data_IF_754347497521
#
_entry.id   IF_754347497521
#
_cell.length_a   1.000
_cell.length_b   1.000
_cell.length_c   1.000
_cell.angle_alpha   90.00
_cell.angle_beta   90.00
_cell.angle_gamma   90.00
#
_symmetry.space_group_name_H-M   'P 1'
#
loop_
_entity.id
_entity.type
_entity.pdbx_description
1 polymer ?
#
# COMPACT_ATOMS: atom_id res chain seq x y z
N UNK A 1 1.75 -21.93 -5.88
CA UNK A 1 1.46 -21.23 -4.11
C UNK A 1 0.95 -20.26 -4.75
N UNK A 2 -0.76 -20.98 -4.65
CA UNK A 2 -2.06 -19.71 -4.25
C UNK A 2 -1.80 -18.91 -3.27
N UNK A 3 -2.48 -17.51 -3.32
CA UNK A 3 -2.63 -16.76 -2.51
C UNK A 3 -3.70 -15.97 -2.46
N UNK A 4 -4.47 -16.11 -1.30
CA UNK A 4 -5.59 -15.51 -1.46
C UNK A 4 -6.04 -14.23 -0.26
N UNK A 5 -6.11 -13.20 -0.42
CA UNK A 5 -5.99 -12.12 1.05
C UNK A 5 -7.63 -11.05 0.57
N UNK A 6 -8.47 -11.86 1.05
CA UNK A 6 -10.15 -10.82 1.15
C UNK A 6 -9.54 -9.98 2.53
N UNK A 7 -9.82 -8.91 2.56
CA UNK A 7 -10.00 -7.95 3.55
C UNK A 7 -11.03 -7.02 3.27
N UNK A 8 -11.47 -6.46 4.71
CA UNK A 8 -12.72 -5.19 5.06
C UNK A 8 -12.26 -4.74 5.96
N UNK A 9 -12.24 -3.57 5.87
CA UNK A 9 -11.94 -2.25 6.55
C UNK A 9 -13.40 -1.01 6.42
N UNK A 10 -13.02 0.00 7.48
CA UNK A 10 -13.74 1.08 7.62
C UNK A 10 -12.91 2.27 8.19
N UNK A 11 -12.85 3.33 8.12
CA UNK A 11 -12.34 4.59 8.49
C UNK A 11 -13.91 5.31 9.27
N UNK A 12 -13.76 5.79 10.06
CA UNK A 12 -15.09 6.56 10.71
C UNK A 12 -14.60 7.81 11.55
N UNK A 13 -14.55 8.95 11.09
CA UNK A 13 -13.86 10.10 11.51
C UNK A 13 -15.35 11.00 12.28
N UNK A 14 -14.76 11.65 13.14
CA UNK A 14 -15.65 12.44 13.67
C UNK A 14 -16.47 13.52 12.44
N UNK A 15 -15.22 13.93 11.29
CA UNK A 15 -16.25 14.77 10.78
C UNK A 15 -16.52 13.63 9.70
N UNK A 16 -17.93 13.76 9.03
CA UNK A 16 -18.24 12.96 8.10
C UNK A 16 -18.42 12.70 7.06
N UNK A 17 -17.32 13.44 6.62
CA UNK A 17 -16.97 14.11 5.04
C UNK A 17 -16.02 12.98 4.41
N UNK A 18 -14.95 12.10 5.93
CA UNK A 18 -13.95 11.12 5.61
C UNK A 18 -13.96 10.09 5.80
N UNK A 19 -15.57 9.78 6.55
CA UNK A 19 -16.23 8.33 6.83
C UNK A 19 -15.92 7.39 5.29
N UNK A 20 -15.44 6.45 5.65
CA UNK A 20 -14.97 5.23 4.31
C UNK A 20 -14.94 3.97 4.51
N UNK A 21 -15.36 2.62 3.81
CA UNK A 21 -15.37 1.82 3.60
C UNK A 21 -14.99 0.88 2.66
N UNK A 22 -14.34 -0.24 2.77
CA UNK A 22 -14.34 -1.10 1.63
C UNK A 22 -13.79 -2.30 1.46
N UNK A 23 -14.08 -2.88 0.89
CA UNK A 23 -14.06 -4.80 0.57
C UNK A 23 -12.87 -4.85 -0.49
N UNK A 24 -11.97 -5.14 0.42
CA UNK A 24 -10.60 -5.71 -0.72
C UNK A 24 -10.43 -7.01 -0.99
N UNK A 25 -10.12 -7.77 -2.30
CA UNK A 25 -9.99 -8.82 -2.89
C UNK A 25 -8.46 -9.17 -3.65
N UNK A 26 -7.72 -9.85 -3.42
CA UNK A 26 -6.46 -10.36 -4.09
C UNK A 26 -5.86 -12.01 -4.00
N UNK A 27 -6.27 -12.21 -5.53
CA UNK A 27 -5.90 -13.37 -5.83
C UNK A 27 -4.86 -13.59 -6.62
N UNK A 28 -4.05 -14.41 -6.30
CA UNK A 28 -2.56 -14.58 -6.90
C UNK A 28 -2.38 -15.85 -6.75
N UNK A 29 -1.67 -16.18 -8.36
CA UNK A 29 -1.86 -17.47 -8.73
C UNK A 29 -0.43 -17.70 -9.70
N UNK A 30 0.50 -18.40 -9.00
CA UNK A 30 1.73 -18.60 -9.67
C UNK A 30 1.78 -20.08 -10.42
N UNK A 31 2.10 -19.84 -11.73
CA UNK A 31 1.84 -21.00 -12.93
C UNK A 31 2.63 -21.33 -12.59
N UNK A 32 2.76 -22.93 -12.65
CA UNK A 32 3.90 -23.92 -12.21
C UNK A 32 4.43 -24.52 -13.44
N UNK A 33 4.04 -24.02 -14.47
CA UNK A 33 4.77 -24.26 -15.75
C UNK A 33 5.83 -23.03 -16.74
N UNK A 34 5.61 -22.16 -16.09
CA UNK A 34 5.63 -20.76 -16.38
C UNK A 34 7.28 -20.11 -15.79
N UNK A 35 8.42 -21.27 -15.39
CA UNK A 35 9.40 -21.11 -14.70
C UNK A 35 9.70 -20.20 -13.71
N UNK A 36 8.28 -20.14 -12.86
CA UNK A 36 8.22 -19.13 -11.47
C UNK A 36 8.20 -17.07 -12.33
N UNK A 37 8.18 -16.84 -13.59
CA UNK A 37 8.25 -15.78 -14.57
C UNK A 37 6.92 -15.26 -14.46
N UNK A 38 5.94 -15.71 -14.28
CA UNK A 38 4.44 -15.19 -14.72
C UNK A 38 4.02 -15.63 -13.11
N UNK A 39 2.74 -14.67 -12.96
CA UNK A 39 1.80 -14.90 -12.15
C UNK A 39 0.31 -14.04 -12.89
N UNK A 40 -0.51 -15.16 -12.83
CA UNK A 40 -2.28 -14.71 -12.76
C UNK A 40 -2.35 -14.12 -11.67
N UNK A 41 -3.07 -12.71 -11.97
CA UNK A 41 -3.48 -11.73 -10.77
C UNK A 41 -5.31 -11.33 -10.77
N UNK A 42 -6.64 -11.77 -9.88
CA UNK A 42 -7.45 -11.18 -10.12
C UNK A 42 -7.52 -10.19 -8.60
N UNK A 43 -7.97 -8.84 -8.74
CA UNK A 43 -7.66 -7.96 -7.75
C UNK A 43 -8.63 -6.74 -8.14
N UNK A 44 -9.29 -6.36 -7.01
CA UNK A 44 -10.07 -4.79 -6.77
C UNK A 44 -9.38 -3.88 -6.16
N UNK A 45 -7.87 -4.54 -5.29
CA UNK A 45 -6.85 -3.37 -4.94
C UNK A 45 -5.51 -4.10 -5.27
N UNK A 46 -5.40 -2.98 -6.46
CA UNK A 46 -3.80 -3.30 -7.58
C UNK A 46 -2.95 -2.84 -6.51
N UNK A 47 -3.28 -2.21 -5.71
CA UNK A 47 -1.77 -1.69 -5.03
C UNK A 47 -1.67 -2.21 -3.45
N UNK A 48 -2.32 -2.90 -3.09
CA UNK A 48 -2.15 -4.03 -1.98
C UNK A 48 -0.97 -4.61 -2.23
N UNK A 49 -0.02 -4.86 -2.96
CA UNK A 49 1.05 -5.59 -2.71
C UNK A 49 2.37 -4.77 -2.17
N UNK A 50 2.08 -3.70 -1.86
CA UNK A 50 3.08 -2.56 -1.12
C UNK A 50 2.70 -1.67 -0.03
N UNK A 51 0.84 -1.81 0.11
CA UNK A 51 0.13 -1.97 1.07
C UNK A 51 0.43 -2.51 2.33
N UNK A 52 1.49 -3.24 2.57
CA UNK A 52 1.78 -3.84 3.87
C UNK A 52 2.34 -2.51 4.97
N UNK A 53 3.10 -1.90 3.93
CA UNK A 53 3.13 0.05 4.71
C UNK A 53 2.03 0.77 4.88
N UNK A 54 1.25 0.81 3.59
CA UNK A 54 0.20 1.80 3.91
C UNK A 54 -0.47 1.20 4.92
N UNK A 55 -0.80 2.49 5.68
CA UNK A 55 -1.69 2.27 6.73
C UNK A 55 -3.18 2.36 6.40
N UNK A 56 -3.78 1.56 5.93
CA UNK A 56 -5.16 2.40 5.76
C UNK A 56 -6.13 2.95 7.04
N UNK A 57 -6.53 3.72 5.79
CA UNK A 57 -7.42 4.67 6.90
C UNK A 57 -6.54 6.17 7.82
N UNK A 58 -5.57 6.60 7.25
CA UNK A 58 -4.79 7.82 8.10
C UNK A 58 -4.99 8.75 6.66
N UNK A 59 -4.78 8.39 5.57
CA UNK A 59 -5.40 9.49 4.12
C UNK A 59 -6.74 8.71 3.38
N UNK A 60 -7.84 9.20 3.96
CA UNK A 60 -8.91 8.75 3.12
C UNK A 60 -9.14 8.51 1.60
N UNK A 61 -8.44 9.95 1.20
CA UNK A 61 -8.03 10.29 -0.10
C UNK A 61 -7.06 9.20 -0.72
N UNK A 62 -6.96 8.11 -0.51
CA UNK A 62 -6.44 6.71 -1.21
C UNK A 62 -7.35 6.66 -2.21
N UNK A 63 -7.33 6.60 -3.19
CA UNK A 63 -8.11 6.38 -4.31
C UNK A 63 -8.62 4.69 -4.24
N UNK A 64 -9.51 4.66 -3.43
CA UNK A 64 -10.22 3.04 -3.81
C UNK A 64 -10.88 3.13 -5.54
N UNK A 65 -10.03 2.06 -6.30
CA UNK A 65 -10.32 1.28 -7.68
C UNK A 65 -11.47 0.62 -7.49
N UNK A 66 -12.95 1.19 -7.65
CA UNK A 66 -13.72 0.43 -7.61
C UNK A 66 -13.86 -0.72 -8.80
N UNK A 67 -12.67 -0.92 -9.42
CA UNK A 67 -12.28 -1.68 -10.30
C UNK A 67 -11.61 -2.84 -10.41
N UNK A 68 -12.58 -3.76 -10.61
CA UNK A 68 -11.66 -5.61 -10.57
C UNK A 68 -10.94 -5.73 -11.62
N UNK A 69 -9.25 -5.99 -11.61
CA UNK A 69 -8.69 -5.98 -12.45
C UNK A 69 -8.18 -7.43 -12.44
N UNK A 70 -8.19 -7.90 -13.87
CA UNK A 70 -7.75 -9.32 -13.87
C UNK A 70 -6.58 -9.45 -14.89
N UNK A 71 -5.39 -9.76 -14.43
CA UNK A 71 -4.26 -9.79 -15.53
C UNK A 71 -2.96 -10.69 -15.15
N UNK A 72 -1.95 -10.26 -15.60
CA UNK A 72 -0.68 -10.89 -15.42
C UNK A 72 0.38 -10.09 -14.98
N UNK A 73 1.14 -10.41 -13.96
CA UNK A 73 2.53 -9.89 -13.83
C UNK A 73 3.58 -11.21 -14.52
N UNK A 74 4.49 -10.49 -14.94
CA UNK A 74 5.73 -10.82 -15.70
C UNK A 74 7.22 -10.09 -14.52
N UNK A 75 7.96 -11.37 -13.87
CA UNK A 75 8.96 -11.09 -13.47
C UNK A 75 10.47 -11.27 -14.98
N UNK A 76 11.08 -9.85 -14.60
CA UNK A 76 12.69 -10.03 -15.09
C UNK A 76 12.09 -10.22 -16.56
N UNK A 77 11.21 -9.69 -17.49
CA UNK A 77 11.18 -9.54 -18.55
C UNK A 77 11.99 -9.65 -19.54
N UNK A 78 12.36 -8.64 -19.15
CA UNK A 78 13.61 -8.32 -20.36
C UNK A 78 15.79 -8.72 -19.94
N UNK A 79 15.76 -9.16 -18.96
CA UNK A 79 16.39 -10.16 -18.26
C UNK A 79 17.24 -9.20 -17.75
N UNK A 80 16.89 -8.08 -17.36
CA UNK A 80 17.89 -6.46 -16.28
C UNK A 80 17.96 -7.36 -15.22
N UNK A 81 17.71 -8.58 -14.46
CA UNK A 81 18.08 -8.65 -13.16
C UNK A 81 19.37 -9.17 -12.75
N UNK A 82 19.93 -9.56 -14.29
CA UNK A 82 21.52 -10.26 -14.78
C UNK A 82 22.12 -9.14 -14.84
N UNK A 83 21.82 -7.71 -14.94
CA UNK A 83 22.68 -6.60 -15.33
C UNK A 83 22.65 -5.58 -14.40
N UNK A 84 21.68 -5.35 -13.86
CA UNK A 84 21.31 -4.18 -13.17
C UNK A 84 20.62 -4.88 -11.21
N UNK A 85 21.46 -4.29 -10.76
CA UNK A 85 20.87 -4.90 -8.99
C UNK A 85 19.43 -4.65 -8.90
N UNK A 86 18.65 -5.44 -8.24
CA UNK A 86 17.14 -5.35 -8.07
C UNK A 86 16.41 -6.70 -8.83
N UNK A 87 14.89 -6.31 -8.52
CA UNK A 87 13.72 -7.07 -9.39
C UNK A 87 13.08 -6.02 -10.31
N UNK A 88 12.93 -6.81 -11.42
CA UNK A 88 12.11 -5.79 -12.19
C UNK A 88 10.51 -6.71 -12.64
N UNK A 89 9.31 -5.82 -12.38
CA UNK A 89 8.53 -6.97 -12.83
C UNK A 89 7.36 -6.13 -13.84
N UNK A 90 6.44 -6.49 -14.45
CA UNK A 90 5.70 -5.75 -15.16
C UNK A 90 4.55 -6.31 -15.05
N UNK A 91 3.41 -5.82 -14.37
CA UNK A 91 1.92 -6.06 -14.24
C UNK A 91 0.88 -5.66 -15.56
N UNK A 92 0.37 -6.37 -16.29
CA UNK A 92 -0.33 -6.22 -17.50
C UNK A 92 -1.99 -6.70 -16.95
N UNK A 93 -3.16 -5.86 -17.03
CA UNK A 93 -4.40 -6.07 -16.85
C UNK A 93 -5.73 -5.70 -17.39
N UNK A 94 -6.87 -6.26 -17.86
CA UNK A 94 -7.67 -5.65 -17.84
C UNK A 94 -8.49 -5.63 -17.17
N UNK A 95 -8.96 -4.05 -16.34
CA UNK A 95 -9.59 -3.53 -15.67
C UNK A 95 -11.52 -3.21 -15.83
N UNK A 96 -12.69 -4.06 -15.22
CA UNK A 96 -14.07 -3.78 -15.43
C UNK A 96 -15.00 -2.67 -14.18
N UNK A 97 -14.74 -1.90 -14.90
CA UNK A 97 -16.02 -0.53 -13.96
C UNK A 97 -17.09 -0.36 -14.57
N UNK A 98 -18.62 -0.27 -14.55
CA UNK A 98 -19.30 0.24 -14.45
C UNK A 98 -20.00 0.23 -16.46
N UNK A 99 -19.14 -0.86 -17.08
CA UNK A 99 -19.39 -0.83 -18.23
C UNK A 99 -18.02 -0.91 -19.31
N UNK A 100 -17.08 0.18 -18.85
CA UNK A 100 -16.18 0.20 -19.88
C UNK A 100 -14.98 -0.94 -19.75
N UNK A 101 -14.32 -1.69 -20.36
CA UNK A 101 -13.28 -2.17 -20.09
C UNK A 101 -12.03 -0.89 -20.25
N UNK A 102 -11.18 -1.55 -19.01
CA UNK A 102 -10.14 -0.33 -18.87
C UNK A 102 -8.45 -1.25 -19.28
N UNK A 103 -7.45 -1.07 -19.86
CA UNK A 103 -6.15 -1.54 -19.52
C UNK A 103 -5.12 -0.78 -18.75
N UNK A 104 -4.44 -1.57 -18.13
CA UNK A 104 -3.44 -1.48 -17.28
C UNK A 104 -2.07 -1.87 -17.76
N UNK A 105 -1.03 -0.81 -17.62
CA UNK A 105 0.70 -1.29 -17.29
C UNK A 105 1.20 -0.62 -16.54
N UNK A 106 1.90 -1.80 -15.73
CA UNK A 106 2.91 -1.37 -14.66
C UNK A 106 3.75 -2.09 -14.19
N UNK A 107 5.19 -1.55 -15.11
CA UNK A 107 6.61 -1.63 -14.58
C UNK A 107 6.71 -1.21 -13.53
N UNK A 108 7.75 -1.95 -12.52
CA UNK A 108 8.09 -1.45 -11.55
C UNK A 108 9.49 -2.45 -11.36
N UNK A 109 10.50 -2.12 -10.50
CA UNK A 109 11.71 -1.68 -10.39
C UNK A 109 11.77 -1.67 -8.49
N UNK A 110 12.60 -2.86 -7.90
CA UNK A 110 12.51 -3.10 -6.06
C UNK A 110 13.69 -3.14 -6.35
N UNK A 111 14.58 -2.08 -5.58
CA UNK A 111 16.42 -2.69 -4.58
C UNK A 111 16.06 -2.79 -3.52
N UNK A 112 16.46 -3.80 -2.73
CA UNK A 112 16.71 -3.70 -1.25
C UNK A 112 18.21 -3.88 -1.32
N UNK A 113 18.73 -3.22 -0.20
CA UNK A 113 20.36 -2.72 -0.15
C UNK A 113 19.98 -2.52 1.85
N UNK A 114 21.23 -3.64 2.19
CA UNK A 114 21.15 -3.86 3.40
C UNK A 114 22.90 -3.34 3.80
N UNK A 115 23.31 -2.79 5.10
CA UNK A 115 24.00 -1.43 5.43
C UNK A 115 24.38 -1.36 6.50
N UNK A 116 24.62 -2.29 7.30
CA UNK A 116 25.30 -1.91 9.10
C UNK A 116 23.59 -2.63 9.58
N UNK A 117 23.16 -1.86 10.41
CA UNK A 117 22.33 -1.81 11.26
C UNK A 117 21.04 -1.73 10.09
N UNK A 118 20.83 -0.80 9.26
CA UNK A 118 19.96 -0.52 8.53
C UNK A 118 20.03 -1.15 7.47
N UNK A 119 18.51 -1.52 6.50
CA UNK A 119 17.76 -2.11 4.96
C UNK A 119 17.11 -0.91 4.77
N UNK A 120 17.73 -0.27 3.72
CA UNK A 120 17.14 0.34 2.47
C UNK A 120 16.42 -0.42 1.33
N UNK A 121 15.19 0.19 0.95
CA UNK A 121 14.24 -0.24 -0.15
C UNK A 121 13.81 1.13 -0.66
N UNK A 122 14.65 0.79 -1.90
CA UNK A 122 13.96 1.84 -3.20
C UNK A 122 12.85 0.84 -4.08
N UNK A 123 11.88 1.96 -4.21
CA UNK A 123 11.01 1.16 -4.82
C UNK A 123 10.64 2.39 -6.11
N UNK A 124 10.41 1.89 -7.39
CA UNK A 124 9.80 3.14 -8.37
C UNK A 124 9.15 2.04 -8.92
N UNK A 125 7.69 2.41 -9.35
CA UNK A 125 6.22 2.41 -10.02
C UNK A 125 5.93 3.38 -10.80
N UNK A 126 6.06 3.06 -12.60
CA UNK A 126 4.96 3.34 -13.51
C UNK A 126 3.75 2.82 -13.77
N UNK A 127 2.59 3.62 -13.65
CA UNK A 127 1.77 2.57 -14.18
C UNK A 127 1.26 3.83 -15.61
N UNK A 128 -0.05 3.36 -16.38
CA UNK A 128 -0.43 3.63 -17.39
C UNK A 128 -1.60 3.22 -17.55
N UNK A 129 -3.00 4.16 -17.20
CA UNK A 129 -4.04 3.27 -16.91
C UNK A 129 -5.10 4.29 -18.43
N UNK A 130 -5.88 3.33 -19.32
CA UNK A 130 -6.80 4.27 -20.30
C UNK A 130 -7.47 5.00 -19.39
N UNK A 131 -8.16 5.26 -18.41
CA UNK A 131 -8.74 6.01 -17.82
C UNK A 131 -8.52 7.16 -16.98
N UNK A 132 -7.13 6.84 -16.48
CA UNK A 132 -6.66 7.91 -15.46
C UNK A 132 -5.11 8.48 -16.09
N UNK A 133 -4.76 7.85 -17.57
CA UNK A 133 -3.37 8.47 -17.81
C UNK A 133 -2.22 7.99 -16.99
N UNK A 134 -0.97 8.46 -17.16
CA UNK A 134 0.55 8.18 -16.26
C UNK A 134 0.23 8.40 -14.81
N UNK A 135 0.61 7.42 -13.98
CA UNK A 135 1.41 7.60 -12.76
C UNK A 135 2.78 7.35 -12.23
N UNK A 136 3.41 7.72 -11.41
CA UNK A 136 4.89 7.73 -10.84
C UNK A 136 4.85 7.46 -9.75
N UNK A 137 5.31 6.79 -8.81
CA UNK A 137 5.13 6.23 -7.62
C UNK A 137 7.11 5.70 -7.26
N UNK A 138 7.49 6.56 -6.25
CA UNK A 138 8.92 6.59 -5.89
C UNK A 138 8.79 6.71 -4.35
N UNK A 139 9.28 5.56 -4.08
CA UNK A 139 9.17 4.91 -2.40
C UNK A 139 10.68 4.66 -2.02
N UNK A 140 10.92 5.62 -1.26
CA UNK A 140 12.34 5.08 -0.32
C UNK A 140 12.14 4.58 1.40
N UNK A 141 12.39 3.36 1.71
CA UNK A 141 12.21 2.74 2.99
C UNK A 141 13.62 2.65 3.56
N UNK A 142 13.41 3.16 4.46
CA UNK A 142 14.87 3.34 5.66
C UNK A 142 14.04 1.88 6.87
N UNK A 143 14.93 1.13 7.18
CA UNK A 143 14.18 0.02 8.16
C UNK A 143 15.61 -0.81 9.37
N UNK A 144 15.13 -0.78 10.47
CA UNK A 144 16.35 -0.76 11.37
C UNK A 144 14.88 -1.01 12.26
N UNK A 145 15.75 -3.06 12.58
CA UNK A 145 15.91 -3.70 13.92
C UNK A 145 16.44 -3.15 14.99
N UNK A 146 15.35 -2.47 16.21
CA UNK A 146 16.42 -1.83 17.32
C UNK A 146 16.27 -2.64 18.46
N UNK A 147 15.32 -3.79 18.30
CA UNK A 147 15.89 -4.66 19.30
C UNK A 147 14.74 -6.06 18.86
N UNK A 148 14.66 -7.46 19.41
CA UNK A 148 13.81 -8.70 19.07
C UNK A 148 12.18 -8.24 19.04
N UNK A 149 11.85 -6.93 19.58
CA UNK A 149 10.92 -6.59 20.06
C UNK A 149 10.33 -5.36 19.40
N UNK A 150 11.42 -4.38 19.13
CA UNK A 150 10.93 -3.21 18.20
C UNK A 150 11.61 -3.10 16.78
N UNK A 151 11.03 -2.49 16.04
CA UNK A 151 11.15 -2.54 14.63
C UNK A 151 10.45 -0.86 14.47
N UNK A 152 11.82 0.11 13.85
CA UNK A 152 11.50 1.37 13.23
C UNK A 152 11.80 1.25 11.73
N UNK A 153 10.27 2.15 11.27
CA UNK A 153 10.61 2.57 9.42
C UNK A 153 10.54 3.96 9.70
N UNK A 154 11.16 4.36 8.52
CA UNK A 154 11.15 5.67 7.74
C UNK A 154 10.45 5.23 6.36
N UNK A 155 9.26 5.90 5.92
CA UNK A 155 9.31 5.60 4.79
C UNK A 155 8.98 6.81 4.01
N UNK A 156 8.96 6.82 2.65
CA UNK A 156 9.34 8.28 2.01
C UNK A 156 8.71 8.37 0.60
N UNK A 157 7.54 8.76 0.29
CA UNK A 157 6.57 8.04 -0.85
C UNK A 157 6.63 9.21 -1.92
N UNK A 158 6.88 9.50 -2.86
CA UNK A 158 6.53 10.98 -3.70
C UNK A 158 5.17 10.28 -4.95
N UNK A 159 4.14 10.54 -5.19
CA UNK A 159 3.37 10.04 -6.19
C UNK A 159 3.36 11.35 -6.69
N UNK A 160 2.99 11.18 -8.01
CA UNK A 160 2.65 11.78 -9.48
C UNK A 160 1.27 11.54 -9.75
N UNK A 161 0.31 11.93 -10.82
CA UNK A 161 -0.85 11.27 -11.42
C UNK A 161 -0.93 12.33 -12.41
N UNK A 162 -1.23 12.04 -13.64
CA UNK A 162 -1.45 12.66 -14.93
C UNK A 162 -2.87 13.25 -14.88
N UNK A 163 -3.86 12.79 -14.28
CA UNK A 163 -4.99 12.85 -14.33
C UNK A 163 -5.92 13.24 -12.73
N UNK A 164 -5.02 14.08 -12.17
CA UNK A 164 -5.75 14.08 -10.71
C UNK A 164 -6.41 15.32 -10.46
N UNK A 165 -8.15 15.05 -10.74
CA UNK A 165 -9.24 16.13 -10.80
C UNK A 165 -9.00 17.34 -9.81
N UNK A 166 -9.09 17.10 -8.78
CA UNK A 166 -8.61 18.17 -7.78
C UNK A 166 -7.37 18.47 -7.55
N UNK A 167 -6.14 18.30 -8.01
CA UNK A 167 -4.31 18.66 -7.89
C UNK A 167 -3.45 18.36 -8.83
N UNK A 168 -3.28 18.88 -9.30
CA UNK A 168 -2.05 19.61 -10.20
C UNK A 168 -0.42 19.45 -9.31
N UNK A 169 0.22 18.38 -10.03
CA UNK A 169 1.40 18.48 -8.76
C UNK A 169 1.91 17.11 -8.43
N UNK A 170 2.78 16.62 -7.88
CA UNK A 170 3.35 15.69 -6.86
C UNK A 170 3.08 15.55 -5.75
N UNK A 171 2.69 14.76 -5.02
CA UNK A 171 2.15 14.36 -3.21
C UNK A 171 3.67 13.69 -2.69
N UNK A 172 4.25 14.51 -1.25
CA UNK A 172 5.18 13.73 -0.23
C UNK A 172 4.93 13.35 0.32
N UNK A 173 4.76 12.07 0.79
CA UNK A 173 4.49 11.25 1.78
C UNK A 173 5.47 10.71 2.75
N UNK A 174 6.03 11.34 3.91
CA UNK A 174 6.60 10.95 4.88
C UNK A 174 6.12 9.84 5.65
N UNK A 175 6.28 9.07 6.26
CA UNK A 175 6.09 8.25 7.27
C UNK A 175 7.14 8.14 8.20
N UNK A 176 6.53 7.79 9.60
CA UNK A 176 7.56 7.13 10.89
C UNK A 176 6.74 6.10 11.43
N UNK A 177 6.84 4.96 11.52
CA UNK A 177 6.64 3.80 11.88
C UNK A 177 7.32 3.07 13.08
N UNK A 178 7.52 2.81 14.42
CA UNK A 178 7.68 2.28 15.30
C UNK A 178 6.48 1.44 15.66
N UNK A 179 7.25 0.14 15.53
CA UNK A 179 6.73 -1.17 15.68
C UNK A 179 7.00 -1.84 16.87
N UNK A 180 5.63 -2.60 18.16
CA UNK A 180 6.43 -3.38 18.86
C UNK A 180 5.53 -4.91 18.78
N UNK A 181 6.51 -5.35 18.74
CA UNK A 181 5.65 -6.96 18.98
C UNK A 181 5.65 -7.17 20.17
N UNK A 182 4.74 -8.00 20.56
CA UNK A 182 4.29 -8.38 21.84
C UNK A 182 4.17 -9.98 21.89
N UNK A 183 3.93 -10.70 20.77
CA UNK A 183 3.71 -11.99 20.58
C UNK A 183 4.08 -12.24 18.55
N UNK A 184 3.98 -13.77 18.21
CA UNK A 184 3.81 -13.82 17.11
C UNK A 184 2.46 -13.46 16.78
N UNK A 185 1.72 -13.65 17.56
CA UNK A 185 0.24 -13.36 17.28
C UNK A 185 -0.61 -11.48 17.52
N UNK A 186 0.84 -10.74 18.04
CA UNK A 186 0.02 -9.37 17.92
C UNK A 186 1.47 -8.69 18.52
N UNK A 187 0.61 -7.60 17.37
CA UNK A 187 1.48 -6.63 17.12
C UNK A 187 0.45 -4.73 17.42
N UNK A 188 1.94 -3.95 17.71
CA UNK A 188 1.36 -2.63 17.97
C UNK A 188 2.32 -1.44 17.05
N UNK A 189 1.63 -0.88 16.30
CA UNK A 189 2.12 0.11 15.34
C UNK A 189 1.57 1.40 16.01
N UNK A 190 2.76 2.56 16.30
CA UNK A 190 2.41 3.63 16.90
C UNK A 190 3.33 4.56 14.99
N UNK A 191 2.17 5.43 14.39
CA UNK A 191 2.47 5.94 13.09
C UNK A 191 2.04 7.25 13.16
N UNK A 192 3.06 7.97 12.56
CA UNK A 192 3.21 9.46 12.18
C UNK A 192 3.21 9.51 10.72
N UNK A 193 2.25 10.05 10.28
CA UNK A 193 2.34 10.02 8.63
C UNK A 193 1.75 11.51 8.80
N UNK A 194 2.34 12.06 7.23
CA UNK A 194 2.40 13.74 6.73
C UNK A 194 2.21 13.50 5.33
N UNK A 195 1.16 14.12 4.76
CA UNK A 195 0.59 14.80 3.32
C UNK A 195 1.48 16.08 3.11
N UNK A 196 2.28 16.21 2.49
CA UNK A 196 2.90 17.17 1.73
C UNK A 196 2.10 17.59 -0.05
N UNK A 197 1.43 18.84 -0.29
CA UNK A 197 1.18 18.69 -2.14
C UNK A 197 2.60 20.10 -2.22
N UNK A 198 2.78 19.67 -3.74
CA UNK A 198 3.75 20.56 -4.38
C UNK A 198 3.10 21.93 -5.17
N UNK A 199 1.74 22.16 -5.03
CA UNK A 199 1.26 23.10 -5.89
C UNK A 199 0.03 23.31 -4.81
N UNK A 200 0.04 24.92 -4.83
CA UNK A 200 -0.02 25.76 -5.36
C UNK A 200 1.90 26.26 -4.99
N UNK A 201 2.19 25.67 -3.77
CA UNK A 201 3.22 25.86 -2.84
C UNK A 201 3.86 24.43 -2.42
N UNK A 202 4.73 23.94 -2.24
CA UNK A 202 5.26 22.98 -1.09
C UNK A 202 4.68 23.30 0.27
N UNK A 203 3.71 22.89 0.58
CA UNK A 203 3.13 22.85 1.91
C UNK A 203 2.55 21.69 2.67
N UNK A 204 2.74 21.76 3.83
CA UNK A 204 2.20 20.64 4.66
C UNK A 204 0.36 20.44 4.78
N UNK A 205 -0.06 19.44 3.90
CA UNK A 205 -1.15 19.31 3.80
C UNK A 205 -2.03 18.76 4.93
N UNK A 206 -1.37 17.33 5.16
CA UNK A 206 -2.16 17.30 6.89
C UNK A 206 -1.04 16.14 7.33
N UNK A 207 -1.24 16.01 8.64
CA UNK A 207 -0.40 14.90 9.59
C UNK A 207 -1.26 14.39 10.15
N UNK A 208 -1.19 12.81 10.28
CA UNK A 208 -2.11 12.08 11.06
C UNK A 208 -1.06 11.56 12.16
N UNK A 209 -1.67 11.22 13.47
CA UNK A 209 -1.01 10.09 14.53
C UNK A 209 -1.92 8.81 14.87
N UNK A 210 -1.70 8.07 14.58
CA UNK A 210 -2.33 6.43 14.66
C UNK A 210 -1.66 6.00 15.66
N UNK A 211 -2.45 4.83 16.16
CA UNK A 211 -2.16 3.28 17.35
C UNK A 211 -2.70 2.42 16.99
N UNK A 212 -2.27 1.52 15.78
CA UNK A 212 -2.58 0.33 15.39
C UNK A 212 -2.34 -0.80 15.95
N UNK A 213 -3.35 -1.36 16.60
CA UNK A 213 -3.25 -2.56 17.33
C UNK A 213 -3.41 -3.77 15.59
N UNK A 214 -2.95 -4.90 16.00
CA UNK A 214 -3.21 -5.83 15.14
C UNK A 214 -3.20 -7.29 15.66
N UNK A 215 -3.98 -7.89 15.77
CA UNK A 215 -4.03 -9.42 16.74
C UNK A 215 -4.40 -11.04 15.56
N UNK A 216 -3.80 -11.86 15.86
CA UNK A 216 -4.57 -12.82 15.35
C UNK A 216 -5.37 -13.63 16.28
N UNK A 217 -6.69 -13.53 15.87
CA UNK A 217 -7.88 -14.08 16.18
C UNK A 217 -8.28 -15.16 16.04
N UNK A 218 -8.58 -16.00 16.63
CA UNK A 218 -9.30 -17.51 15.98
C UNK A 218 -8.28 -18.48 15.50
N UNK A 219 -8.24 -18.11 14.30
CA UNK A 219 -7.64 -19.04 13.13
C UNK A 219 -6.29 -18.18 13.25
N UNK A 220 -5.25 -19.16 12.48
CA UNK A 220 -3.79 -18.70 11.71
C UNK A 220 -3.84 -17.52 11.00
N UNK A 221 -4.80 -17.69 10.23
CA UNK A 221 -5.41 -16.87 9.03
C UNK A 221 -6.23 -16.10 9.34
N UNK A 222 -6.48 -15.47 10.34
CA UNK A 222 -7.62 -14.51 10.52
C UNK A 222 -7.25 -13.32 11.44
N UNK A 223 -7.08 -12.20 11.16
CA UNK A 223 -6.66 -10.73 11.75
C UNK A 223 -7.57 -9.73 11.87
N UNK A 224 -7.49 -9.42 13.24
CA UNK A 224 -8.54 -8.23 13.33
C UNK A 224 -7.18 -6.99 13.56
N UNK A 225 -7.34 -6.01 12.77
CA UNK A 225 -6.50 -4.50 13.19
C UNK A 225 -7.83 -3.49 13.53
N UNK A 226 -7.35 -2.79 14.69
CA UNK A 226 -8.43 -1.31 14.96
C UNK A 226 -7.07 -0.41 15.10
N UNK A 227 -7.21 0.85 14.69
CA UNK A 227 -6.66 2.00 14.81
C UNK A 227 -7.31 3.37 15.05
N UNK A 228 -7.33 3.33 16.27
CA UNK A 228 -7.63 5.12 16.82
C UNK A 228 -6.47 6.24 15.98
N UNK A 229 -7.23 7.37 15.94
CA UNK A 229 -6.51 8.17 14.97
C UNK A 229 -6.49 9.53 15.65
N UNK A 230 -5.75 10.51 15.13
CA UNK A 230 -6.01 11.97 14.83
C UNK A 230 -5.05 12.58 13.71
N UNK A 231 -6.18 13.23 13.09
CA UNK A 231 -5.47 14.09 11.93
C UNK A 231 -5.92 15.27 11.95
N UNK A 232 -4.75 16.20 11.50
CA UNK A 232 -5.21 17.49 10.91
C UNK A 232 -5.05 18.05 9.62
N UNK A 233 -5.85 18.49 9.36
CA UNK A 233 -5.78 18.92 7.67
C UNK A 233 -5.67 20.83 7.71
N UNK A 234 -5.07 20.88 6.57
CA UNK A 234 -5.08 22.43 6.87
C UNK A 234 -6.46 22.92 5.80
N UNK A 235 -7.30 22.25 5.23
CA UNK A 235 -8.71 22.61 4.88
C UNK A 235 -9.69 22.48 5.86
N UNK A 236 -9.57 22.01 7.22
CA UNK A 236 -10.14 22.23 8.49
C UNK A 236 -9.46 23.14 9.43
N UNK A 237 -8.22 24.19 8.64
CA UNK A 237 -7.72 25.08 9.79
C UNK A 237 -7.05 24.46 11.18
N UNK A 238 -6.51 23.08 10.34
CA UNK A 238 -5.70 22.49 11.45
C UNK A 238 -6.67 21.88 12.73
N UNK A 239 -7.65 21.84 12.92
CA UNK A 239 -8.51 21.56 13.46
C UNK A 239 -8.58 19.86 14.12
N UNK A 240 -8.11 19.30 14.88
CA UNK A 240 -7.90 17.98 15.26
C UNK A 240 -9.65 17.31 15.22
N UNK A 241 -9.75 16.26 13.98
CA UNK A 241 -10.39 15.13 13.58
C UNK A 241 -9.77 13.71 13.97
N UNK A 242 -10.72 13.51 15.22
CA UNK A 242 -10.26 12.01 15.95
C UNK A 242 -11.14 10.64 14.95
N UNK A 243 -10.73 9.85 14.98
CA UNK A 243 -10.93 8.95 13.85
C UNK A 243 -10.56 7.20 14.53
N UNK A 244 -11.45 6.57 13.48
CA UNK A 244 -11.32 4.89 14.09
C UNK A 244 -11.63 4.45 13.10
N UNK A 245 -9.69 3.70 12.11
CA UNK A 245 -9.62 2.83 11.78
C UNK A 245 -10.34 1.26 12.10
N UNK A 246 -10.72 0.48 11.27
CA UNK A 246 -10.90 -1.18 11.75
C UNK A 246 -10.60 -1.57 10.37
N UNK A 247 -10.14 -3.22 10.76
CA UNK A 247 -9.90 -3.62 9.78
C UNK A 247 -10.24 -5.76 9.88
N UNK A 248 -10.54 -6.18 9.09
CA UNK A 248 -10.48 -7.63 9.16
C UNK A 248 -9.74 -8.18 8.00
N UNK A 249 -8.78 -9.27 8.08
CA UNK A 249 -7.95 -9.24 7.15
C UNK A 249 -8.14 -11.10 6.72
N UNK A 250 -8.12 -12.22 5.78
CA UNK A 250 -8.17 -13.20 6.25
C UNK A 250 -7.31 -13.56 4.91
N UNK A 251 -6.01 -14.19 5.65
CA UNK A 251 -4.78 -14.71 5.06
C UNK A 251 -5.03 -16.33 4.79
N UNK A 252 -5.82 -16.74 3.38
CA UNK A 252 -5.05 -18.24 3.03
C UNK A 252 -4.62 -17.89 1.62
N UNK A 253 -3.30 -19.19 2.68
CA UNK A 253 -2.58 -19.83 1.85
C UNK A 253 -2.85 -21.28 1.62
N UNK A 254 -2.27 -21.51 0.21
CA UNK A 254 -2.62 -22.98 0.29
C UNK A 254 -1.40 -23.42 0.22
N UNK A 255 -0.89 -24.97 1.33
CA UNK A 255 0.43 -25.37 1.52
C UNK A 255 0.10 -26.61 0.68
N UNK A 256 1.26 -26.28 -0.29
CA UNK A 256 1.35 -27.54 -0.83
C UNK A 256 2.04 -28.82 -0.11
N UNK A 257 1.07 -29.66 0.23
CA UNK A 257 1.77 -30.84 0.57
C UNK A 257 2.50 -31.43 0.17
#
# INVERSE_FOLDING_TARGET
>A
TTRQKPSYWGLFEQDDQYNDDDFSFNLRVKLPRAQKKVQFIITNDPDEELSSSRSGGVFPEQRQTEETTVGFRFFDLAGLESKIPGKFSTAMGVGFSSGDPTFRIEPRYIYTHDFDIWSTTFLQKIRWHTRDGWSLESRLDFDRALSKKYFLRFNNEILWEEKEEDFEGYEFRPRVILSRRFSNKQALLYEWNNLFRSEPSFDLHTTALALRYRRQVWKPWFFVEVAPQYAFRNEDDWDPSAGLFAKVEVLLKKTDK
#
